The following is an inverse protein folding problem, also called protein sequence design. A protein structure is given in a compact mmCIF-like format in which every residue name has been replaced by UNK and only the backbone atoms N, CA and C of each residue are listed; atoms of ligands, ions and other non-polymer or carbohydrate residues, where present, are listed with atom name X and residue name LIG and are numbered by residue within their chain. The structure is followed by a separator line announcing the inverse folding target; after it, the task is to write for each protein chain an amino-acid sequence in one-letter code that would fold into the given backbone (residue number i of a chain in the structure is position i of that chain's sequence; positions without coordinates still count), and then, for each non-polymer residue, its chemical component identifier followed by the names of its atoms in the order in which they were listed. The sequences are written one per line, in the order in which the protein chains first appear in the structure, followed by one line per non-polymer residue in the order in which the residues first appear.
data_IF_586947958580
#
_entry.id   IF_586947958580
#
_cell.length_a   1.000
_cell.length_b   1.000
_cell.length_c   1.000
_cell.angle_alpha   90.00
_cell.angle_beta   90.00
_cell.angle_gamma   90.00
#
_symmetry.space_group_name_H-M   'P 1'
#
loop_
_entity.id
_entity.type
_entity.pdbx_description
1 polymer ?
#
# COMPACT_ATOMS: atom_id res chain seq x y z
N UNK A 1 7.23 -68.69 -16.94
CA UNK A 1 8.48 -68.67 -15.91
C UNK A 1 7.84 -67.35 -15.40
N UNK A 2 8.33 -67.67 -13.62
CA UNK A 2 7.81 -66.47 -12.71
C UNK A 2 9.02 -66.19 -12.42
N UNK A 3 8.93 -64.41 -12.48
CA UNK A 3 9.71 -63.70 -12.21
C UNK A 3 8.96 -63.01 -10.88
N UNK A 4 9.59 -62.88 -9.69
CA UNK A 4 9.31 -62.10 -8.35
C UNK A 4 10.32 -61.42 -7.99
N UNK A 5 9.64 -60.22 -7.81
CA UNK A 5 10.40 -58.53 -7.14
C UNK A 5 11.18 -57.96 -8.04
N UNK A 6 10.65 -56.83 -7.87
CA UNK A 6 11.42 -55.80 -7.38
C UNK A 6 10.09 -54.64 -7.37
N UNK A 7 10.65 -54.21 -5.63
CA UNK A 7 9.73 -53.34 -5.35
C UNK A 7 10.52 -51.81 -5.95
N UNK A 8 9.77 -50.70 -6.79
CA UNK A 8 10.58 -49.71 -6.72
C UNK A 8 10.41 -48.48 -6.39
N UNK A 9 10.42 -47.83 -4.95
CA UNK A 9 9.34 -47.20 -4.31
C UNK A 9 9.70 -45.52 -4.98
N UNK A 10 8.72 -44.77 -5.39
CA UNK A 10 8.83 -43.53 -6.17
C UNK A 10 8.56 -42.01 -4.96
N UNK A 11 9.54 -42.43 -4.13
CA UNK A 11 9.36 -41.21 -3.16
C UNK A 11 9.12 -40.11 -4.04
N UNK A 12 8.58 -39.01 -4.46
CA UNK A 12 7.62 -37.54 -4.41
C UNK A 12 8.12 -37.02 -3.18
N UNK A 13 9.19 -36.67 -3.22
CA UNK A 13 10.14 -35.99 -2.51
C UNK A 13 9.35 -34.70 -2.61
N UNK A 14 8.20 -34.01 -1.60
CA UNK A 14 7.48 -32.21 -1.66
C UNK A 14 9.07 -31.41 -2.23
N UNK A 15 8.91 -30.57 -3.28
CA UNK A 15 9.39 -29.53 -3.55
C UNK A 15 8.21 -28.30 -2.61
N UNK A 16 8.88 -28.03 -1.47
CA UNK A 16 8.19 -27.12 -0.65
C UNK A 16 8.85 -25.73 -1.15
N UNK A 17 7.86 -25.10 -2.30
CA UNK A 17 8.45 -23.70 -2.52
C UNK A 17 8.24 -22.76 -1.28
N UNK A 18 9.16 -22.35 -0.80
CA UNK A 18 9.96 -21.38 0.61
C UNK A 18 9.45 -20.01 -0.72
N UNK A 19 8.10 -19.57 -0.48
CA UNK A 19 7.40 -18.24 -0.70
C UNK A 19 8.79 -17.60 0.25
N UNK A 20 9.62 -16.52 0.13
CA UNK A 20 10.44 -15.54 0.60
C UNK A 20 9.50 -14.37 0.55
N UNK A 21 8.51 -13.40 1.61
CA UNK A 21 8.20 -13.03 1.52
C UNK A 21 9.18 -11.69 1.33
N UNK A 22 8.74 -11.38 0.04
CA UNK A 22 9.96 -9.88 -0.12
C UNK A 22 9.45 -8.77 0.57
N UNK A 23 10.11 -8.61 1.69
CA UNK A 23 10.28 -7.85 2.51
C UNK A 23 10.26 -5.98 2.08
N UNK A 24 9.31 -5.27 1.33
CA UNK A 24 9.11 -4.32 0.75
C UNK A 24 10.43 -3.09 1.59
N UNK A 25 11.17 -2.77 1.27
CA UNK A 25 12.46 -1.70 1.93
C UNK A 25 11.55 -0.50 2.73
N UNK A 26 10.81 -0.34 1.74
CA UNK A 26 9.52 0.96 2.04
C UNK A 26 8.40 0.47 1.91
N UNK A 27 7.73 0.76 3.16
CA UNK A 27 6.38 0.54 3.18
C UNK A 27 5.18 2.03 2.63
N UNK A 28 4.06 1.92 1.94
CA UNK A 28 3.21 3.25 2.19
C UNK A 28 1.84 3.20 2.54
N UNK A 29 1.30 3.85 3.04
CA UNK A 29 -0.07 3.85 3.69
C UNK A 29 -0.70 5.47 2.91
N UNK A 30 -2.09 5.36 2.07
CA UNK A 30 -2.31 6.35 1.28
C UNK A 30 -3.94 6.59 2.38
N UNK A 31 -4.44 7.42 3.03
CA UNK A 31 -5.58 7.26 3.64
C UNK A 31 -6.22 9.19 2.93
N UNK A 32 -7.50 8.73 2.69
CA UNK A 32 -8.76 10.12 2.19
C UNK A 32 -9.20 10.89 3.74
N UNK A 33 -9.00 12.03 3.78
CA UNK A 33 -10.32 12.50 4.69
C UNK A 33 -10.88 14.00 3.91
N UNK A 34 -12.31 13.96 4.23
CA UNK A 34 -12.63 15.25 4.07
C UNK A 34 -12.78 16.28 5.21
N UNK A 35 -12.71 17.58 4.38
CA UNK A 35 -12.15 19.00 4.98
C UNK A 35 -13.66 19.23 5.09
N UNK A 36 -14.14 19.83 6.10
CA UNK A 36 -14.70 20.57 6.55
C UNK A 36 -14.37 21.64 7.65
N UNK A 37 -15.27 22.71 7.71
CA UNK A 37 -15.21 23.29 8.59
C UNK A 37 -15.89 23.53 9.77
N UNK A 38 -15.17 23.74 11.18
CA UNK A 38 -16.00 22.96 12.31
C UNK A 38 -16.84 24.60 12.56
N UNK A 39 -17.26 24.44 14.17
CA UNK A 39 -18.32 25.51 14.86
C UNK A 39 -17.24 26.37 14.94
N UNK A 40 -16.06 26.22 15.12
CA UNK A 40 -15.01 27.43 15.52
C UNK A 40 -14.43 28.02 14.55
N UNK A 41 -14.62 27.70 13.49
CA UNK A 41 -14.30 27.83 11.70
C UNK A 41 -12.87 27.34 11.61
N UNK A 42 -12.34 26.70 12.17
CA UNK A 42 -11.27 25.28 12.02
C UNK A 42 -11.31 24.83 11.10
N UNK A 43 -10.83 24.04 10.22
CA UNK A 43 -10.71 22.80 9.63
C UNK A 43 -10.68 21.74 10.57
N UNK A 44 -11.33 20.55 9.85
CA UNK A 44 -12.10 19.39 10.80
C UNK A 44 -11.95 18.85 9.45
N UNK A 45 -10.85 17.05 9.64
CA UNK A 45 -10.49 15.70 8.89
C UNK A 45 -11.39 15.13 9.39
N UNK A 46 -11.93 14.27 8.61
CA UNK A 46 -12.50 13.37 8.74
C UNK A 46 -12.38 12.21 7.49
N UNK A 47 -11.66 11.01 8.37
CA UNK A 47 -11.24 10.06 7.40
C UNK A 47 -12.85 9.49 6.53
N UNK A 48 -12.17 9.10 5.40
CA UNK A 48 -13.51 8.82 4.64
C UNK A 48 -13.16 7.30 3.56
N UNK A 49 -14.21 6.63 2.90
CA UNK A 49 -14.02 5.61 1.84
C UNK A 49 -14.94 6.31 0.70
N UNK A 50 -15.46 7.53 0.96
CA UNK A 50 -16.34 7.69 -0.39
C UNK A 50 -16.86 9.08 0.20
N UNK A 51 -16.71 9.70 -1.22
CA UNK A 51 -17.26 11.28 -1.34
C UNK A 51 -17.98 11.57 -2.51
N UNK A 52 -18.53 12.84 -2.44
CA UNK A 52 -19.68 13.01 -3.70
C UNK A 52 -19.05 14.43 -4.43
N UNK A 53 -19.42 14.82 -5.12
CA UNK A 53 -19.06 16.16 -6.05
C UNK A 53 -19.46 17.15 -5.07
N UNK A 54 -17.66 18.39 -5.13
CA UNK A 54 -18.24 19.34 -4.59
C UNK A 54 -17.46 19.15 -2.81
N UNK A 55 -17.04 17.81 -2.82
CA UNK A 55 -16.38 17.70 -1.37
C UNK A 55 -14.31 17.97 -1.37
N UNK A 56 -14.27 18.57 -0.57
CA UNK A 56 -12.96 18.92 -0.49
C UNK A 56 -11.72 17.27 0.58
N UNK A 57 -11.11 17.34 -0.36
CA UNK A 57 -10.76 16.16 0.17
C UNK A 57 -8.83 15.74 0.08
N UNK A 58 -8.15 15.55 1.63
CA UNK A 58 -7.00 15.47 1.54
C UNK A 58 -6.61 14.42 1.84
N UNK A 59 -5.56 14.27 0.84
CA UNK A 59 -4.53 12.68 0.97
C UNK A 59 -3.80 13.07 1.70
N UNK A 60 -3.50 11.89 2.84
CA UNK A 60 -2.61 11.46 3.83
C UNK A 60 -1.43 10.28 3.38
N UNK A 61 -0.52 10.61 2.46
CA UNK A 61 0.64 8.84 1.88
C UNK A 61 1.70 9.25 2.91
N UNK A 62 1.79 8.31 3.94
CA UNK A 62 2.94 8.37 4.70
C UNK A 62 4.01 7.03 4.15
N UNK A 63 5.02 7.21 4.03
CA UNK A 63 5.55 6.23 4.18
C UNK A 63 6.74 5.69 4.83
N UNK A 64 6.64 4.53 5.66
CA UNK A 64 7.72 3.95 6.11
C UNK A 64 9.14 3.76 5.34
N UNK A 65 9.76 3.63 6.40
CA UNK A 65 11.63 2.84 5.89
C UNK A 65 11.45 1.64 6.97
N UNK A 66 11.46 0.14 6.94
CA UNK A 66 11.39 -0.94 6.60
C UNK A 66 12.64 -1.43 7.12
N UNK A 67 13.77 -0.65 6.87
CA UNK A 67 15.28 -1.12 6.89
C UNK A 67 15.93 -0.29 7.85
N UNK A 68 16.96 -1.05 8.95
CA UNK A 68 17.65 0.21 9.26
C UNK A 68 19.10 0.72 8.98
N UNK A 69 18.86 0.74 7.42
CA UNK A 69 19.67 2.00 6.85
C UNK A 69 19.07 2.95 6.13
N UNK A 70 19.60 4.26 5.79
CA UNK A 70 18.79 5.18 5.15
C UNK A 70 18.62 4.89 3.56
N UNK A 71 17.16 5.00 3.35
CA UNK A 71 17.13 5.10 2.15
C UNK A 71 16.96 6.28 1.80
N UNK A 72 17.64 6.55 -0.29
CA UNK A 72 17.83 8.03 -0.49
C UNK A 72 17.31 7.68 -1.86
N UNK A 73 17.22 8.91 -2.33
CA UNK A 73 16.39 9.15 -3.86
C UNK A 73 14.84 8.83 -3.80
N UNK A 74 14.25 9.15 -2.99
CA UNK A 74 13.07 8.56 -2.63
C UNK A 74 11.68 9.67 -3.58
N UNK A 75 11.63 9.61 -4.25
CA UNK A 75 10.84 10.95 -5.15
C UNK A 75 9.18 9.97 -5.08
N UNK A 76 8.44 10.35 -4.56
CA UNK A 76 7.00 9.86 -4.38
C UNK A 76 5.92 10.40 -5.36
N UNK A 77 5.71 9.98 -6.29
CA UNK A 77 4.31 10.72 -7.44
C UNK A 77 2.94 10.49 -6.53
N UNK A 78 1.92 11.08 -6.58
CA UNK A 78 0.54 10.90 -6.42
C UNK A 78 -0.07 11.37 -7.32
N UNK A 79 -0.58 11.00 -8.12
CA UNK A 79 -1.39 11.41 -9.16
C UNK A 79 -2.81 11.92 -9.29
N UNK A 80 -3.27 13.07 -9.08
CA UNK A 80 -4.39 13.61 -8.69
C UNK A 80 -5.58 12.66 -9.78
N UNK A 81 -6.31 11.87 -8.66
CA UNK A 81 -7.82 11.05 -9.83
C UNK A 81 -8.68 12.41 -10.48
N UNK A 82 -8.93 11.01 -11.60
CA UNK A 82 -9.85 11.91 -12.72
C UNK A 82 -11.16 12.66 -11.88
N UNK A 83 -11.40 13.68 -12.30
CA UNK A 83 -12.76 14.26 -12.00
C UNK A 83 -12.02 14.98 -10.86
N UNK A 84 -10.65 15.08 -10.13
CA UNK A 84 -10.40 16.02 -8.98
C UNK A 84 -9.34 17.44 -9.83
N UNK A 85 -9.99 17.96 -8.71
CA UNK A 85 -9.11 19.34 -9.35
C UNK A 85 -7.86 19.99 -7.84
N UNK A 86 -7.13 19.97 -8.34
CA UNK A 86 -5.85 20.03 -6.88
C UNK A 86 -6.01 21.72 -6.37
N UNK A 87 -6.05 21.65 -5.16
CA UNK A 87 -5.87 23.11 -4.90
C UNK A 87 -4.68 23.62 -4.46
N UNK A 88 -4.54 24.85 -5.58
CA UNK A 88 -2.98 25.16 -5.28
C UNK A 88 -2.78 25.57 -3.85
N UNK A 89 -1.02 25.54 -3.41
CA UNK A 89 -1.01 25.34 -2.18
C UNK A 89 -1.36 24.82 -0.58
N UNK A 90 -2.30 23.61 -1.52
CA UNK A 90 -2.59 22.89 -0.34
C UNK A 90 -2.11 21.74 0.46
N UNK A 91 -1.01 21.43 0.00
CA UNK A 91 -0.28 20.26 -0.03
C UNK A 91 0.99 21.01 0.69
N UNK A 92 1.80 19.77 1.74
CA UNK A 92 3.32 20.01 1.91
C UNK A 92 3.57 18.21 2.05
N UNK A 93 4.99 18.07 1.95
CA UNK A 93 5.98 17.18 2.60
C UNK A 93 5.41 16.73 3.65
#
# INVERSE_FOLDING_TARGET
MKYKSLFLFVLFLGLSVNANAQNDELSSVLKAFKITLGADGNEVATEVTEIKPGDIIEYRLTYQNETDGSLTQITPVLPIPLEMFYLDNSASP
#
